data_IF_438917604892
#
_entry.id   IF_438917604892
#
_cell.length_a   1.000
_cell.length_b   1.000
_cell.length_c   1.000
_cell.angle_alpha   90.00
_cell.angle_beta   90.00
_cell.angle_gamma   90.00
#
_symmetry.space_group_name_H-M   'P 1'
#
loop_
_entity.id
_entity.type
_entity.pdbx_description
1 polymer ?
#
# COMPACT_ATOMS: atom_id res chain seq x y z
N UNK A 1 1.47 4.24 4.40
CA UNK A 1 2.12 5.48 5.14
C UNK A 1 0.89 6.22 6.02
N UNK A 2 -0.12 6.06 5.00
CA UNK A 2 -0.75 7.55 5.86
C UNK A 2 -1.79 6.77 7.04
N UNK A 3 -1.62 5.65 7.23
CA UNK A 3 -2.70 4.80 7.88
C UNK A 3 -2.59 4.57 9.46
N UNK A 4 -1.79 5.92 9.74
CA UNK A 4 -1.28 6.42 11.16
C UNK A 4 -2.40 7.26 11.31
N UNK A 5 -2.79 7.89 10.09
CA UNK A 5 -3.98 9.24 10.29
C UNK A 5 -5.35 8.68 10.84
N UNK A 6 -5.31 7.42 10.49
CA UNK A 6 -6.81 6.55 10.63
C UNK A 6 -6.57 6.41 11.68
N UNK A 7 -5.85 6.05 12.85
CA UNK A 7 -5.94 5.51 14.26
C UNK A 7 -5.66 7.02 15.28
N UNK A 8 -5.74 8.26 14.59
CA UNK A 8 -5.59 8.99 15.37
C UNK A 8 -7.11 9.38 16.48
N UNK A 9 -6.86 9.82 17.71
CA UNK A 9 -8.26 10.18 18.05
C UNK A 9 -8.91 11.79 17.74
N UNK A 10 -7.89 12.37 17.52
CA UNK A 10 -8.42 13.53 16.68
C UNK A 10 -8.78 13.55 15.62
N UNK A 11 -9.98 13.23 15.16
CA UNK A 11 -10.42 13.55 13.96
C UNK A 11 -10.04 14.71 13.19
N UNK A 12 -10.35 16.12 13.62
CA UNK A 12 -10.65 17.41 12.87
C UNK A 12 -8.82 17.23 12.47
N UNK A 13 -8.13 17.20 13.67
CA UNK A 13 -6.30 17.11 13.49
C UNK A 13 -5.97 16.29 12.32
N UNK A 14 -6.51 15.13 12.08
CA UNK A 14 -5.66 14.18 11.37
C UNK A 14 -6.60 14.64 9.85
N UNK A 15 -7.95 15.22 9.74
CA UNK A 15 -8.38 15.40 8.54
C UNK A 15 -7.25 17.06 7.83
N UNK A 16 -7.29 17.52 9.07
CA UNK A 16 -6.20 19.33 8.25
C UNK A 16 -5.01 18.35 8.20
N UNK A 17 -4.18 17.72 8.80
CA UNK A 17 -2.81 17.15 8.38
C UNK A 17 -2.89 16.17 7.28
N UNK A 18 -4.09 15.34 6.76
CA UNK A 18 -4.08 14.86 5.33
C UNK A 18 -4.17 15.53 4.70
N UNK A 19 -5.41 17.20 4.43
CA UNK A 19 -5.55 18.03 3.46
C UNK A 19 -4.27 18.53 3.04
N UNK A 20 -2.79 18.44 3.91
CA UNK A 20 -1.74 19.52 3.82
C UNK A 20 -0.67 18.18 3.08
N UNK A 21 -0.90 17.33 3.38
CA UNK A 21 0.55 16.22 3.22
C UNK A 21 -0.44 15.72 1.73
N UNK A 22 -1.44 15.73 1.38
CA UNK A 22 -2.29 14.75 0.37
C UNK A 22 -1.50 15.68 -1.27
N UNK A 23 -1.16 16.86 -1.08
CA UNK A 23 -0.70 17.40 -2.31
C UNK A 23 0.81 17.08 -2.48
N UNK A 24 1.58 16.84 -1.62
CA UNK A 24 2.64 16.53 -1.40
C UNK A 24 3.27 15.48 -1.92
N UNK A 25 2.47 14.95 -0.69
CA UNK A 25 2.18 12.70 -1.60
C UNK A 25 2.32 12.38 -2.96
N UNK A 26 0.92 12.90 -3.18
CA UNK A 26 0.19 12.48 -5.00
C UNK A 26 0.95 12.35 -5.56
N UNK A 27 2.65 13.71 -6.30
CA UNK A 27 3.24 13.55 -7.15
C UNK A 27 4.33 12.43 -6.94
N UNK A 28 4.64 11.86 -6.00
CA UNK A 28 5.70 10.39 -5.51
C UNK A 28 4.78 9.17 -5.50
N UNK A 29 4.19 9.46 -5.55
CA UNK A 29 3.03 7.73 -5.70
C UNK A 29 3.22 7.05 -6.98
N UNK A 30 3.56 5.87 -7.15
CA UNK A 30 3.70 4.70 -8.42
C UNK A 30 2.68 4.43 -8.54
N UNK A 31 1.95 5.04 -9.81
CA UNK A 31 0.61 4.49 -10.18
C UNK A 31 0.90 3.62 -11.08
N UNK A 32 1.34 3.18 -11.84
CA UNK A 32 1.52 2.11 -12.77
C UNK A 32 2.83 0.85 -11.88
N UNK A 33 1.76 -0.06 -11.43
CA UNK A 33 2.28 -0.97 -10.96
C UNK A 33 3.58 -1.91 -11.76
N UNK A 34 3.59 -1.56 -13.04
CA UNK A 34 4.47 -2.36 -13.91
C UNK A 34 5.82 -1.88 -14.00
N UNK A 35 5.70 -0.41 -13.08
CA UNK A 35 7.20 0.40 -13.05
C UNK A 35 7.89 -1.30 -11.81
N UNK A 36 9.07 -1.34 -12.30
CA UNK A 36 10.20 -2.20 -12.29
C UNK A 36 10.70 -1.48 -10.48
N UNK A 37 10.73 -1.80 -9.79
CA UNK A 37 11.36 -1.10 -8.48
C UNK A 37 10.38 0.16 -7.80
N UNK A 38 8.73 0.14 -8.09
CA UNK A 38 8.41 0.68 -7.32
C UNK A 38 8.11 0.29 -5.90
N UNK A 39 8.93 1.73 -4.73
CA UNK A 39 9.04 1.28 -3.37
C UNK A 39 7.71 1.69 -2.96
N UNK A 40 6.84 2.59 -2.97
CA UNK A 40 5.59 2.37 -2.62
C UNK A 40 4.44 2.88 -3.90
N UNK A 41 3.55 1.59 -3.85
CA UNK A 41 2.66 1.53 -4.75
C UNK A 41 1.44 2.50 -4.30
N UNK A 42 -0.12 2.62 -4.75
CA UNK A 42 -1.45 3.35 -4.76
C UNK A 42 -1.75 2.16 -3.49
N UNK A 43 -1.73 0.55 -3.17
CA UNK A 43 -1.79 -0.04 -2.40
C UNK A 43 -1.29 0.32 -0.50
N UNK A 44 0.09 0.87 -0.83
CA UNK A 44 0.83 1.07 0.52
C UNK A 44 -0.16 2.58 1.15
N UNK A 45 -0.63 3.37 0.36
CA UNK A 45 -1.10 4.75 0.84
C UNK A 45 -2.75 3.96 1.09
N UNK A 46 -3.31 2.91 0.23
CA UNK A 46 -4.85 3.03 0.45
C UNK A 46 -5.11 1.81 0.60
N UNK A 47 -4.28 1.08 1.98
CA UNK A 47 -4.69 -0.32 2.27
C UNK A 47 -5.89 -0.56 2.93
N UNK A 48 -7.00 0.82 2.97
CA UNK A 48 -8.17 0.44 3.29
C UNK A 48 -8.97 1.21 2.48
N UNK A 49 -10.14 0.56 2.49
CA UNK A 49 -11.61 1.50 1.39
C UNK A 49 -12.03 2.51 2.18
N UNK A 50 -11.74 2.61 3.54
CA UNK A 50 -12.61 3.62 4.13
C UNK A 50 -11.23 4.37 5.06
N UNK A 51 -10.23 4.40 4.54
CA UNK A 51 -8.88 4.89 5.25
C UNK A 51 -9.01 6.31 3.80
N UNK A 52 -8.19 7.53 5.27
CA UNK A 52 -8.01 8.87 4.43
C UNK A 52 -7.08 8.89 3.14
N UNK A 53 -6.22 7.85 3.46
CA UNK A 53 -4.97 7.63 2.01
C UNK A 53 -5.72 6.80 0.80
N UNK A 54 -7.36 6.63 1.02
CA UNK A 54 -7.54 5.81 -0.21
C UNK A 54 -8.75 7.23 -1.20
N UNK A 55 -8.32 7.88 -0.62
CA UNK A 55 -9.07 9.78 -0.90
C UNK A 55 -8.03 10.25 -2.00
N UNK A 56 -6.52 9.93 -2.18
CA UNK A 56 -5.48 10.36 -2.81
C UNK A 56 -5.83 9.66 -4.22
N UNK A 57 -6.60 8.64 -4.76
CA UNK A 57 -6.65 7.97 -6.27
C UNK A 57 -8.07 7.79 -6.27
N UNK A 58 -8.37 7.69 -7.74
CA UNK A 58 -9.54 6.91 -8.18
C UNK A 58 -9.50 5.98 -8.08
N UNK A 59 -10.92 5.03 -8.12
CA UNK A 59 -11.44 3.76 -7.78
C UNK A 59 -10.68 2.73 -9.00
N UNK A 60 -10.57 3.23 -9.73
CA UNK A 60 -9.84 2.67 -11.29
C UNK A 60 -8.16 2.55 -10.69
N UNK A 61 -7.84 3.66 -10.00
CA UNK A 61 -6.09 3.61 -10.08
C UNK A 61 -5.98 2.42 -8.75
N UNK A 62 -6.95 2.19 -8.15
CA UNK A 62 -7.19 1.08 -7.07
C UNK A 62 -7.00 -0.16 -7.22
N UNK A 63 -8.43 -0.30 -8.13
CA UNK A 63 -8.89 -1.51 -8.61
C UNK A 63 -7.72 -2.16 -9.54
N UNK A 64 -7.08 -1.35 -10.29
CA UNK A 64 -6.07 -1.93 -11.23
C UNK A 64 -4.98 -1.84 -10.04
N UNK A 65 -4.33 -1.69 -9.29
CA UNK A 65 -3.50 -1.90 -8.25
C UNK A 65 -3.92 -2.83 -7.66
N UNK A 66 -5.23 -3.34 -7.12
CA UNK A 66 -5.00 -4.40 -6.19
C UNK A 66 -5.47 -5.48 -7.35
N UNK A 67 -6.24 -5.77 -8.59
CA UNK A 67 -5.44 -6.64 -9.75
C UNK A 67 -4.07 -6.90 -9.54
N UNK A 68 -3.36 -6.11 -10.08
CA UNK A 68 -1.74 -6.49 -9.78
C UNK A 68 -0.85 -7.04 -9.10
N UNK A 69 -1.86 -6.68 -7.60
CA UNK A 69 -1.43 -7.35 -6.41
C UNK A 69 -1.79 -9.09 -6.24
N UNK A 70 -3.15 -9.10 -6.39
CA UNK A 70 -3.49 -11.00 -6.75
C UNK A 70 -2.80 -11.59 -7.80
N UNK A 71 -2.29 -10.67 -8.91
CA UNK A 71 -1.52 -11.35 -10.16
C UNK A 71 0.18 -11.87 -9.64
N UNK A 72 0.17 -10.93 -9.22
CA UNK A 72 1.69 -11.04 -8.18
C UNK A 72 1.56 -11.93 -7.31
N UNK A 73 0.49 -12.58 -6.61
CA UNK A 73 0.88 -13.56 -5.71
C UNK A 73 1.28 -14.92 -6.39
N UNK A 74 2.62 -15.44 -5.43
CA UNK A 74 3.10 -16.69 -5.90
C UNK A 74 2.37 -17.92 -5.26
N UNK A 75 2.47 -19.14 -6.20
CA UNK A 75 2.38 -20.02 -5.77
C UNK A 75 1.94 -20.79 -4.13
N UNK A 76 2.94 -19.87 -3.47
CA UNK A 76 2.68 -20.56 -1.99
C UNK A 76 2.23 -19.36 -1.35
N UNK A 77 1.28 -18.61 -2.22
CA UNK A 77 0.49 -17.43 -1.47
C UNK A 77 1.36 -16.08 -1.24
N UNK A 78 2.45 -16.37 -1.30
CA UNK A 78 3.21 -14.93 -0.62
C UNK A 78 3.38 -14.15 -1.76
N UNK A 79 4.31 -13.15 -1.65
CA UNK A 79 4.51 -12.05 -2.34
C UNK A 79 6.19 -11.87 -2.14
N UNK A 80 7.31 -11.57 -3.57
CA UNK A 80 8.41 -11.35 -3.18
C UNK A 80 9.35 -10.26 -2.77
N UNK A 81 9.99 -9.64 -2.40
CA UNK A 81 10.87 -8.44 -1.78
C UNK A 81 12.11 -8.15 -2.98
N UNK A 82 11.89 -6.85 -3.69
CA UNK A 82 12.73 -6.47 -4.45
C UNK A 82 13.55 -5.56 -3.88
N UNK A 83 13.71 -5.28 -2.51
CA UNK A 83 15.05 -4.42 -2.29
C UNK A 83 16.14 -4.43 -2.22
N UNK A 84 17.11 -3.95 -2.74
CA UNK A 84 18.79 -4.56 -2.71
C UNK A 84 19.19 -4.78 -1.26
N UNK A 85 19.49 -6.69 -1.21
CA UNK A 85 19.87 -6.85 -0.23
C UNK A 85 21.07 -6.50 0.39
N UNK A 86 21.48 -5.41 1.49
CA UNK A 86 22.98 -5.00 2.09
C UNK A 86 22.82 -6.21 3.03
N UNK A 87 22.00 -7.05 3.19
CA UNK A 87 22.11 -8.39 4.41
C UNK A 87 20.51 -10.02 4.12
N UNK A 88 21.71 -11.13 4.12
CA UNK A 88 21.01 -11.95 3.55
C UNK A 88 19.66 -12.43 4.49
N UNK A 89 19.94 -12.27 5.72
CA UNK A 89 18.78 -12.57 6.62
C UNK A 89 17.32 -11.93 6.70
N UNK A 90 17.76 -10.60 5.92
CA UNK A 90 16.56 -9.62 6.11
C UNK A 90 15.42 -10.05 5.21
N UNK A 91 15.59 -10.75 4.41
CA UNK A 91 14.65 -10.87 3.18
C UNK A 91 13.75 -11.46 3.43
N UNK A 92 13.61 -12.76 4.62
CA UNK A 92 12.80 -13.99 4.77
C UNK A 92 11.55 -13.00 5.84
N UNK A 93 12.46 -12.30 6.73
CA UNK A 93 11.59 -11.10 7.50
C UNK A 93 11.02 -10.50 6.66
N UNK A 94 10.89 -9.41 6.34
CA UNK A 94 10.31 -8.74 5.37
C UNK A 94 9.63 -9.42 4.15
N UNK A 95 9.66 -10.76 3.63
CA UNK A 95 9.21 -11.53 2.74
C UNK A 95 7.75 -11.77 3.63
N UNK A 96 7.66 -11.87 4.93
CA UNK A 96 6.67 -12.68 5.77
C UNK A 96 5.83 -11.38 6.37
N UNK A 97 6.35 -9.84 6.68
CA UNK A 97 6.01 -9.16 6.45
C UNK A 97 4.84 -8.09 5.34
N UNK A 98 5.27 -8.46 4.44
CA UNK A 98 4.88 -7.99 3.42
C UNK A 98 3.61 -8.68 3.01
N UNK A 99 3.79 -10.01 2.64
CA UNK A 99 2.46 -10.87 2.88
C UNK A 99 1.61 -11.08 3.78
N UNK A 100 1.58 -10.89 4.73
CA UNK A 100 0.47 -10.45 5.66
C UNK A 100 0.21 -9.26 5.53
N UNK A 101 0.96 -7.98 5.15
CA UNK A 101 0.32 -6.32 4.64
C UNK A 101 -0.60 -6.32 3.78
N UNK A 102 0.26 -7.19 2.79
CA UNK A 102 -0.72 -7.53 1.10
C UNK A 102 -2.28 -8.10 1.76
N UNK A 103 -1.90 -9.23 2.17
CA UNK A 103 -3.09 -10.16 2.49
C UNK A 103 -4.10 -9.24 3.27
N UNK A 104 -4.08 -8.32 4.46
CA UNK A 104 -4.82 -7.61 5.00
C UNK A 104 -5.38 -6.74 4.04
N UNK A 105 -5.15 -6.11 3.31
CA UNK A 105 -5.56 -4.98 2.70
C UNK A 105 -6.05 -6.29 1.60
N UNK A 106 -5.87 -7.15 0.80
CA UNK A 106 -6.83 -7.64 -0.02
C UNK A 106 -8.17 -8.48 0.07
N UNK A 107 -7.77 -8.28 1.96
CA UNK A 107 -9.06 -8.75 2.64
C UNK A 107 -10.17 -7.62 3.16
N UNK A 108 -9.52 -6.32 3.27
CA UNK A 108 -10.15 -5.31 3.77
C UNK A 108 -10.84 -4.80 2.36
N UNK A 109 -10.43 -4.89 0.94
CA UNK A 109 -11.19 -4.45 0.15
C UNK A 109 -12.29 -6.01 -0.50
N UNK A 110 -11.88 -7.51 -0.09
CA UNK A 110 -12.98 -8.20 -0.29
C UNK A 110 -12.42 -8.89 -1.70
N UNK A 111 -11.56 -8.92 -1.54
CA UNK A 111 -10.31 -9.51 -3.00
C UNK A 111 -9.64 -10.64 -2.32
N UNK A 112 -9.89 -11.44 -1.33
CA UNK A 112 -9.18 -12.77 -0.49
C UNK A 112 -10.02 -13.49 0.64
#
# INVERSE_FOLDING_TARGET
MLAFLDRAPDRAGAEAAFERLAPLIRPHVVVDPSVEHASHGVVDFASRPDGLGRRLFTTEEVDHALDTLVAEQGEDGGWDVDFPSWAPGTKLEWRGFVTVTRLKTLRAYGRG
#
